data_IF_964119189157
#
_entry.id   IF_964119189157
#
_cell.length_a   1.000
_cell.length_b   1.000
_cell.length_c   1.000
_cell.angle_alpha   90.00
_cell.angle_beta   90.00
_cell.angle_gamma   90.00
#
_symmetry.space_group_name_H-M   'P 1'
#
loop_
_entity.id
_entity.type
_entity.pdbx_description
1 polymer ?
#
# COMPACT_ATOMS: atom_id res chain seq x y z
N UNK A 1 13.32 32.06 -79.76
CA UNK A 1 13.04 33.83 -79.08
C UNK A 1 11.75 34.39 -78.82
N UNK A 2 11.22 34.28 -77.87
CA UNK A 2 10.44 35.31 -76.89
C UNK A 2 9.69 35.21 -75.76
N UNK A 3 10.10 35.79 -74.66
CA UNK A 3 9.74 35.70 -73.39
C UNK A 3 8.23 36.25 -73.49
N UNK A 4 7.55 35.68 -72.58
CA UNK A 4 6.68 36.87 -71.67
C UNK A 4 5.19 36.45 -71.38
N UNK A 5 4.77 35.98 -69.75
CA UNK A 5 3.53 36.88 -69.15
C UNK A 5 2.54 35.38 -68.77
N UNK A 6 2.42 36.13 -67.45
CA UNK A 6 1.04 36.08 -66.75
C UNK A 6 0.62 34.99 -66.40
N UNK A 7 1.35 33.93 -64.87
CA UNK A 7 0.38 33.69 -63.37
C UNK A 7 -1.01 32.79 -63.44
N UNK A 8 -0.87 31.84 -62.62
CA UNK A 8 -1.74 30.97 -62.74
C UNK A 8 -2.87 31.39 -62.44
N UNK A 9 -4.21 31.34 -63.00
CA UNK A 9 -5.31 31.65 -62.40
C UNK A 9 -6.76 30.11 -62.73
N UNK A 10 -7.07 29.77 -61.61
CA UNK A 10 -8.79 28.93 -61.56
C UNK A 10 -8.03 27.61 -61.88
N UNK A 11 -7.38 27.12 -61.32
CA UNK A 11 -7.96 25.23 -61.13
C UNK A 11 -8.49 24.84 -59.60
N UNK A 12 -9.03 26.02 -58.79
CA UNK A 12 -9.80 25.45 -57.57
C UNK A 12 -11.18 25.46 -57.77
N UNK A 13 -11.26 24.45 -57.78
CA UNK A 13 -13.23 23.60 -57.29
C UNK A 13 -12.82 21.94 -57.44
N UNK A 14 -12.64 21.27 -56.72
CA UNK A 14 -13.38 19.99 -56.68
C UNK A 14 -12.26 19.14 -56.11
N UNK A 15 -11.34 19.62 -54.80
CA UNK A 15 -10.75 18.14 -54.51
C UNK A 15 -10.25 18.82 -53.21
N UNK A 16 -11.12 19.43 -52.04
CA UNK A 16 -10.98 20.37 -51.30
C UNK A 16 -12.37 19.67 -49.98
N UNK A 17 -12.94 18.82 -50.12
CA UNK A 17 -13.90 18.31 -49.32
C UNK A 17 -14.06 17.25 -48.60
N UNK A 18 -12.91 16.65 -48.42
CA UNK A 18 -12.62 15.47 -47.35
C UNK A 18 -11.00 15.21 -47.06
N UNK A 19 -10.25 16.93 -45.89
CA UNK A 19 -9.46 16.33 -45.10
C UNK A 19 -9.15 17.48 -44.31
N UNK A 20 -10.47 18.10 -44.11
CA UNK A 20 -10.20 19.45 -43.18
C UNK A 20 -11.09 19.82 -42.28
N UNK A 21 -11.70 18.34 -41.51
CA UNK A 21 -12.47 18.31 -40.52
C UNK A 21 -11.51 18.02 -39.29
N UNK A 22 -10.43 18.24 -38.97
CA UNK A 22 -9.69 17.41 -38.11
C UNK A 22 -8.92 19.17 -37.89
N UNK A 23 -9.25 19.18 -36.55
CA UNK A 23 -8.54 20.67 -35.96
C UNK A 23 -8.84 22.02 -35.72
N UNK A 24 -10.51 22.15 -35.54
CA UNK A 24 -10.91 23.54 -34.71
C UNK A 24 -10.97 22.68 -33.18
N UNK A 25 -9.81 23.27 -32.36
CA UNK A 25 -10.23 22.88 -30.89
C UNK A 25 -11.96 23.12 -30.54
N UNK A 26 -12.79 22.00 -30.12
CA UNK A 26 -13.97 22.70 -29.88
C UNK A 26 -13.87 23.64 -28.53
N UNK A 27 -14.06 24.92 -28.40
CA UNK A 27 -13.68 25.50 -27.32
C UNK A 27 -15.09 25.59 -26.02
N UNK A 28 -15.67 24.82 -26.20
CA UNK A 28 -16.94 24.24 -25.08
C UNK A 28 -16.00 23.06 -24.13
N UNK A 29 -15.48 21.99 -25.20
CA UNK A 29 -14.85 20.96 -24.75
C UNK A 29 -13.42 21.35 -24.03
N UNK A 30 -12.58 22.39 -24.17
CA UNK A 30 -11.30 22.82 -23.84
C UNK A 30 -11.81 23.34 -22.55
N UNK A 31 -12.77 24.65 -22.40
CA UNK A 31 -13.23 24.98 -21.56
C UNK A 31 -13.68 23.99 -20.23
N UNK A 32 -14.21 22.60 -20.84
CA UNK A 32 -15.14 21.99 -19.71
C UNK A 32 -14.13 21.31 -18.87
N UNK A 33 -12.81 21.32 -19.86
CA UNK A 33 -11.61 20.25 -19.38
C UNK A 33 -10.90 21.00 -18.16
N UNK A 34 -10.41 22.37 -18.99
CA UNK A 34 -9.60 22.91 -18.13
C UNK A 34 -10.40 23.54 -16.41
N UNK A 35 -12.04 23.52 -16.41
CA UNK A 35 -12.43 23.50 -15.08
C UNK A 35 -12.62 22.41 -14.67
N UNK A 36 -13.00 21.28 -15.19
CA UNK A 36 -12.65 20.06 -14.15
C UNK A 36 -11.02 20.10 -13.73
N UNK A 37 -10.53 20.59 -14.43
CA UNK A 37 -9.03 19.86 -13.68
C UNK A 37 -8.64 21.33 -12.51
N UNK A 38 -9.33 22.44 -12.58
CA UNK A 38 -8.97 23.51 -11.48
C UNK A 38 -10.02 23.12 -10.95
N UNK A 39 -11.21 22.16 -10.87
CA UNK A 39 -11.98 22.00 -9.98
C UNK A 39 -11.25 20.67 -9.18
N UNK A 40 -10.46 20.14 -9.65
CA UNK A 40 -9.59 18.77 -8.82
C UNK A 40 -8.21 19.27 -8.21
N UNK A 41 -8.39 20.54 -8.70
CA UNK A 41 -6.65 21.02 -7.72
C UNK A 41 -7.14 21.86 -6.47
N UNK A 42 -8.67 22.53 -6.86
CA UNK A 42 -9.61 22.95 -5.46
C UNK A 42 -9.96 21.90 -4.90
N UNK A 43 -10.05 20.46 -4.73
CA UNK A 43 -10.65 19.39 -3.94
C UNK A 43 -12.13 19.64 -4.62
N UNK A 44 -12.22 20.09 -5.08
CA UNK A 44 -14.12 20.22 -5.78
C UNK A 44 -15.07 18.98 -6.35
N UNK A 45 -14.54 17.83 -6.09
CA UNK A 45 -14.83 16.34 -7.24
C UNK A 45 -15.88 16.38 -7.53
N UNK A 46 -17.21 17.05 -6.68
CA UNK A 46 -18.47 17.46 -7.73
C UNK A 46 -18.88 17.93 -8.88
N UNK A 47 -17.94 18.75 -8.39
CA UNK A 47 -18.12 19.61 -9.67
C UNK A 47 -17.11 19.52 -10.81
N UNK A 48 -15.59 18.83 -10.84
CA UNK A 48 -14.83 17.98 -11.73
C UNK A 48 -15.79 16.86 -12.50
N UNK A 49 -16.64 16.30 -11.34
CA UNK A 49 -17.37 15.17 -12.39
C UNK A 49 -18.57 15.67 -13.35
N UNK A 50 -18.84 16.57 -13.00
CA UNK A 50 -20.33 17.15 -14.05
C UNK A 50 -19.41 17.91 -14.61
N UNK A 51 -18.31 18.80 -14.92
CA UNK A 51 -17.64 18.85 -15.89
C UNK A 51 -17.04 17.86 -16.91
N UNK A 52 -16.13 17.09 -16.41
CA UNK A 52 -16.07 15.44 -16.93
C UNK A 52 -17.29 15.47 -17.93
N UNK A 53 -17.94 14.74 -16.83
CA UNK A 53 -19.30 14.14 -17.80
C UNK A 53 -19.67 14.66 -19.53
N UNK A 54 -19.91 16.66 -18.92
CA UNK A 54 -20.49 17.41 -20.15
C UNK A 54 -19.19 17.30 -21.34
N UNK A 55 -17.82 17.26 -20.99
CA UNK A 55 -16.68 16.92 -21.76
C UNK A 55 -16.78 15.43 -22.41
N UNK A 56 -17.32 14.47 -21.89
CA UNK A 56 -17.13 13.17 -22.21
C UNK A 56 -18.26 12.98 -23.30
N UNK A 57 -19.28 13.34 -22.93
CA UNK A 57 -20.96 13.48 -23.53
C UNK A 57 -20.38 14.28 -25.17
N UNK A 58 -19.68 15.27 -25.09
CA UNK A 58 -19.54 16.67 -25.99
C UNK A 58 -18.41 15.55 -27.00
N UNK A 59 -17.65 14.58 -26.53
CA UNK A 59 -16.12 14.40 -27.59
C UNK A 59 -16.10 12.99 -26.68
N UNK A 60 -16.63 11.33 -26.80
CA UNK A 60 -16.94 10.48 -25.98
C UNK A 60 -15.32 9.81 -26.58
N UNK A 61 -14.83 9.91 -27.53
CA UNK A 61 -13.66 9.72 -27.92
C UNK A 61 -12.29 10.43 -27.53
N UNK A 62 -12.32 11.94 -26.38
CA UNK A 62 -11.51 12.07 -25.82
C UNK A 62 -10.76 11.44 -24.97
N UNK A 63 -10.06 11.29 -24.88
CA UNK A 63 -8.62 10.42 -23.61
C UNK A 63 -8.46 10.99 -22.57
N UNK A 64 -8.33 12.70 -22.81
CA UNK A 64 -8.62 13.29 -20.91
C UNK A 64 -9.41 13.66 -20.66
N UNK A 65 -10.45 13.54 -21.05
CA UNK A 65 -11.93 13.48 -19.68
C UNK A 65 -11.45 11.86 -18.69
N UNK A 66 -11.49 11.20 -19.39
CA UNK A 66 -10.79 9.68 -18.42
C UNK A 66 -8.97 9.88 -17.75
N UNK A 67 -8.61 10.51 -18.56
CA UNK A 67 -7.41 10.84 -17.83
C UNK A 67 -7.66 11.94 -16.40
N UNK A 68 -8.41 12.56 -16.57
CA UNK A 68 -8.80 13.91 -15.21
C UNK A 68 -9.92 12.84 -14.49
N UNK A 69 -10.49 12.04 -15.02
CA UNK A 69 -11.48 11.31 -14.49
C UNK A 69 -10.61 10.17 -13.32
N UNK A 70 -9.60 9.67 -13.86
CA UNK A 70 -8.80 8.46 -13.06
C UNK A 70 -8.27 9.34 -11.49
N UNK A 71 -8.25 10.90 -11.42
CA UNK A 71 -8.13 11.59 -10.21
C UNK A 71 -9.09 11.67 -9.24
N UNK A 72 -10.27 11.25 -10.03
CA UNK A 72 -11.52 11.46 -8.82
C UNK A 72 -11.77 10.03 -8.18
N UNK A 73 -11.00 9.08 -8.21
CA UNK A 73 -10.76 8.25 -7.98
C UNK A 73 -9.62 8.28 -6.43
N UNK A 74 -9.95 7.41 -5.39
CA UNK A 74 -9.23 8.01 -4.05
C UNK A 74 -7.84 6.64 -4.19
N UNK A 75 -7.08 7.49 -3.49
CA UNK A 75 -5.87 6.83 -3.95
C UNK A 75 -5.98 5.70 -2.31
N UNK A 76 -6.80 6.11 -1.02
CA UNK A 76 -6.32 4.72 0.23
C UNK A 76 -8.20 4.90 -0.10
N UNK A 77 -8.53 3.56 -0.58
CA UNK A 77 -9.78 2.97 0.00
C UNK A 77 -9.85 3.24 1.39
N UNK A 78 -10.45 4.30 1.94
CA UNK A 78 -11.06 4.75 3.18
C UNK A 78 -11.00 3.17 3.54
N UNK A 79 -10.61 2.87 4.69
CA UNK A 79 -10.25 1.73 5.67
C UNK A 79 -12.01 0.88 6.48
N UNK A 80 -12.67 1.19 5.32
CA UNK A 80 -14.32 0.43 5.47
C UNK A 80 -14.14 -0.92 3.94
N UNK A 81 -14.74 -1.62 4.57
CA UNK A 81 -15.22 -2.92 3.91
C UNK A 81 -16.03 -2.68 2.74
N UNK A 82 -16.88 -1.40 2.50
CA UNK A 82 -17.68 -1.30 1.90
C UNK A 82 -17.36 0.14 0.78
N UNK A 83 -16.82 0.29 0.12
CA UNK A 83 -17.06 1.35 -0.70
C UNK A 83 -18.13 2.19 -0.65
N UNK A 84 -18.35 3.49 -0.63
CA UNK A 84 -19.59 4.90 -1.30
C UNK A 84 -19.55 4.56 -2.47
N UNK A 85 -21.39 4.38 -2.47
CA UNK A 85 -22.08 4.64 -3.97
C UNK A 85 -21.74 5.16 -4.94
N UNK A 86 -21.09 6.33 -4.49
CA UNK A 86 -20.22 8.03 -5.26
C UNK A 86 -18.92 7.41 -5.90
N UNK A 87 -17.64 6.36 -5.01
CA UNK A 87 -16.66 5.99 -5.60
C UNK A 87 -16.64 4.96 -6.79
N UNK A 88 -18.06 4.00 -6.36
CA UNK A 88 -18.24 3.21 -7.30
C UNK A 88 -19.02 3.51 -8.84
N UNK A 89 -19.84 4.42 -8.62
CA UNK A 89 -20.00 5.58 -9.59
C UNK A 89 -19.22 5.76 -10.24
N UNK A 90 -18.33 7.06 -10.06
CA UNK A 90 -17.19 7.12 -10.64
C UNK A 90 -16.00 5.93 -11.23
N UNK A 91 -16.16 5.01 -10.25
CA UNK A 91 -15.16 3.88 -11.41
C UNK A 91 -15.67 3.31 -12.36
N UNK A 92 -17.02 3.22 -12.37
CA UNK A 92 -17.71 2.71 -13.36
C UNK A 92 -17.76 3.82 -14.69
N UNK A 93 -18.03 4.79 -14.09
CA UNK A 93 -17.93 5.88 -15.25
C UNK A 93 -16.56 6.50 -16.07
N UNK A 94 -15.76 5.78 -14.97
CA UNK A 94 -14.54 6.24 -15.65
C UNK A 94 -14.01 5.04 -16.67
N UNK A 95 -14.13 3.86 -16.51
CA UNK A 95 -14.39 2.76 -17.32
C UNK A 95 -14.95 2.79 -18.47
N UNK A 96 -16.03 3.09 -18.07
CA UNK A 96 -16.84 3.91 -19.28
C UNK A 96 -16.32 4.71 -20.74
N UNK A 97 -15.77 5.46 -19.68
CA UNK A 97 -15.13 6.79 -20.50
C UNK A 97 -13.81 6.28 -21.45
N UNK A 98 -13.04 5.22 -20.88
CA UNK A 98 -12.06 4.63 -20.93
C UNK A 98 -12.24 3.62 -22.66
N UNK A 99 -12.88 3.19 -22.04
CA UNK A 99 -13.81 2.22 -23.22
C UNK A 99 -14.60 3.13 -24.58
N UNK A 100 -15.10 4.10 -24.59
CA UNK A 100 -15.28 5.08 -26.11
C UNK A 100 -14.38 5.71 -26.36
N UNK A 101 -13.03 6.07 -25.32
CA UNK A 101 -11.75 6.56 -25.65
C UNK A 101 -11.38 6.19 -26.92
N UNK A 102 -10.42 7.18 -27.84
CA UNK A 102 -9.36 7.05 -29.05
C UNK A 102 -7.93 6.23 -27.79
N UNK A 103 -7.57 5.53 -28.22
CA UNK A 103 -6.12 5.22 -27.97
C UNK A 103 -5.09 5.78 -27.70
N UNK A 104 -4.86 6.86 -26.87
CA UNK A 104 -3.65 8.08 -26.61
C UNK A 104 -2.36 7.39 -27.70
N UNK A 105 -2.12 8.28 -28.15
CA UNK A 105 -0.83 8.62 -29.07
C UNK A 105 0.49 8.72 -28.29
N UNK A 106 0.65 9.38 -26.82
CA UNK A 106 1.41 9.30 -26.16
C UNK A 106 1.32 7.89 -24.97
N UNK A 107 2.69 6.94 -25.40
CA UNK A 107 2.56 5.73 -24.74
C UNK A 107 2.71 5.95 -23.37
N UNK A 108 2.62 6.95 -22.17
CA UNK A 108 2.60 7.48 -21.17
C UNK A 108 0.93 7.82 -20.61
N UNK A 109 0.23 8.31 -21.43
CA UNK A 109 -0.99 8.24 -20.85
C UNK A 109 -2.01 7.12 -21.71
N UNK A 110 -1.20 6.47 -22.34
CA UNK A 110 -1.92 4.66 -22.50
C UNK A 110 -1.78 4.20 -21.42
N UNK A 111 -0.27 4.20 -20.66
CA UNK A 111 -0.37 3.15 -19.33
C UNK A 111 -0.61 4.09 -18.37
N UNK A 112 -0.95 5.25 -17.92
CA UNK A 112 -2.15 5.91 -17.13
C UNK A 112 -3.59 5.29 -17.52
N UNK A 113 -4.01 5.39 -18.21
CA UNK A 113 -5.39 4.71 -18.62
C UNK A 113 -5.81 3.18 -18.40
N UNK A 114 -4.38 2.70 -18.71
CA UNK A 114 -4.01 0.90 -18.30
C UNK A 114 -3.94 1.22 -16.38
N UNK A 115 -3.46 1.97 -16.03
CA UNK A 115 -3.22 1.73 -14.70
C UNK A 115 -4.85 2.37 -13.89
N UNK A 116 -5.37 3.18 -14.66
CA UNK A 116 -6.50 3.86 -13.80
C UNK A 116 -7.82 2.65 -14.25
N UNK A 117 -7.81 2.16 -14.92
CA UNK A 117 -8.41 1.06 -15.17
C UNK A 117 -8.65 -0.03 -14.59
N UNK A 118 -7.59 -0.30 -14.10
CA UNK A 118 -7.22 -1.80 -13.18
C UNK A 118 -7.52 -1.18 -11.91
N UNK A 119 -7.30 0.32 -11.60
CA UNK A 119 -7.82 0.52 -10.16
C UNK A 119 -9.31 0.39 -10.03
N UNK A 120 -9.94 1.15 -11.31
CA UNK A 120 -11.04 0.98 -10.95
C UNK A 120 -12.05 -0.61 -11.15
N UNK A 121 -11.54 -1.33 -11.45
CA UNK A 121 -11.95 -2.79 -11.59
C UNK A 121 -11.37 -2.94 -10.39
N UNK A 122 -10.21 -2.92 -9.44
CA UNK A 122 -9.95 -3.08 -7.95
C UNK A 122 -11.05 -2.88 -7.24
N UNK A 123 -11.50 -1.55 -7.26
CA UNK A 123 -12.62 -0.71 -6.50
C UNK A 123 -13.82 -1.64 -6.91
N UNK A 124 -14.46 -1.80 -7.79
CA UNK A 124 -15.30 -2.57 -8.31
C UNK A 124 -15.73 -3.64 -7.98
N UNK A 125 -14.58 -4.68 -7.21
CA UNK A 125 -14.73 -5.72 -7.08
C UNK A 125 -14.21 -6.93 -8.05
N UNK A 126 -13.78 -6.49 -9.33
CA UNK A 126 -13.23 -7.59 -10.31
C UNK A 126 -11.25 -7.23 -9.91
N UNK A 127 -11.43 -8.04 -8.47
CA UNK A 127 -9.79 -8.34 -7.92
C UNK A 127 -8.94 -8.59 -9.26
N UNK A 128 -9.55 -10.16 -9.82
CA UNK A 128 -8.73 -10.91 -10.50
C UNK A 128 -7.99 -10.08 -11.74
N UNK A 129 -9.46 -9.44 -12.45
CA UNK A 129 -9.02 -8.95 -13.55
C UNK A 129 -7.90 -7.63 -13.78
N UNK A 130 -8.31 -6.88 -12.32
CA UNK A 130 -7.54 -6.11 -11.97
C UNK A 130 -5.75 -6.18 -11.35
N UNK A 131 -5.47 -7.18 -11.27
CA UNK A 131 -4.45 -7.50 -11.10
C UNK A 131 -3.89 -8.18 -12.04
N UNK A 132 -4.53 -8.89 -12.90
CA UNK A 132 -4.03 -9.58 -14.05
C UNK A 132 -3.53 -9.03 -15.31
N UNK A 133 -4.63 -7.90 -15.51
CA UNK A 133 -4.76 -7.29 -16.93
C UNK A 133 -3.34 -6.27 -16.83
N UNK A 134 -2.81 -5.42 -15.99
CA UNK A 134 -1.95 -4.36 -15.17
C UNK A 134 -0.63 -5.05 -16.03
N UNK A 135 -0.17 -3.95 -16.66
CA UNK A 135 0.87 -4.36 -17.41
C UNK A 135 2.20 -3.73 -16.34
N UNK A 136 3.32 -4.50 -15.94
CA UNK A 136 4.03 -4.34 -14.72
C UNK A 136 5.54 -4.87 -15.38
N UNK A 137 6.23 -4.16 -16.12
CA UNK A 137 7.66 -3.88 -16.33
C UNK A 137 8.61 -4.03 -14.91
N UNK A 138 10.06 -4.79 -15.24
CA UNK A 138 10.85 -4.57 -14.18
C UNK A 138 11.22 -3.35 -14.18
N UNK A 139 11.42 -3.13 -12.55
CA UNK A 139 11.62 -1.41 -11.71
C UNK A 139 10.57 -0.50 -12.36
N UNK A 140 9.11 -0.92 -12.50
CA UNK A 140 8.01 -0.32 -12.55
C UNK A 140 7.47 -0.09 -11.21
N UNK A 141 8.51 1.09 -10.64
CA UNK A 141 7.80 1.50 -9.17
C UNK A 141 6.60 2.39 -9.29
N UNK A 142 5.66 2.64 -9.82
CA UNK A 142 4.74 3.48 -10.30
C UNK A 142 3.20 1.66 -10.45
N UNK A 143 3.69 0.87 -11.06
CA UNK A 143 2.73 -0.16 -11.10
C UNK A 143 3.00 -1.66 -9.58
N UNK A 144 4.05 -1.55 -9.64
CA UNK A 144 4.65 -2.05 -7.81
C UNK A 144 3.37 -1.45 -6.65
N UNK A 145 3.70 0.10 -6.83
CA UNK A 145 3.35 0.53 -6.03
C UNK A 145 1.12 0.71 -5.70
N UNK A 146 1.07 0.61 -6.94
CA UNK A 146 -0.90 0.63 -7.91
C UNK A 146 -0.87 -1.08 -7.28
N UNK A 147 0.01 -2.00 -7.44
CA UNK A 147 -0.37 -3.44 -6.75
C UNK A 147 -0.30 -3.56 -5.39
N UNK A 148 0.54 -2.82 -4.60
CA UNK A 148 0.79 -2.48 -3.33
C UNK A 148 -0.81 -2.15 -2.59
N UNK A 149 -1.01 -1.18 -3.51
CA UNK A 149 -2.24 -0.70 -3.19
C UNK A 149 -3.68 -1.29 -3.20
N UNK A 150 -3.58 -2.21 -4.44
CA UNK A 150 -4.63 -3.07 -4.55
C UNK A 150 -4.59 -4.26 -3.34
N UNK A 151 -3.33 -4.53 -3.38
CA UNK A 151 -3.33 -5.97 -1.99
C UNK A 151 -3.74 -5.27 -0.71
N UNK A 152 -3.41 -4.19 -0.38
CA UNK A 152 -4.14 -3.38 0.73
C UNK A 152 -5.74 -3.06 0.71
N UNK A 153 -6.53 -2.79 -0.33
CA UNK A 153 -7.60 -3.00 -0.64
C UNK A 153 -8.25 -4.51 -0.49
N UNK A 154 -7.46 -5.21 -1.03
CA UNK A 154 -8.36 -6.85 -1.22
C UNK A 154 -8.10 -7.78 0.16
N UNK A 155 -6.87 -6.92 1.02
CA UNK A 155 -6.98 -7.85 2.24
C UNK A 155 -8.06 -7.28 3.53
N UNK A 156 -8.39 -5.98 3.44
CA UNK A 156 -9.76 -5.21 3.66
C UNK A 156 -10.90 -5.64 3.55
N UNK A 157 -11.38 -6.24 2.41
CA UNK A 157 -12.60 -7.29 1.71
C UNK A 157 -12.02 -8.83 1.81
N UNK A 158 -10.66 -9.22 2.72
CA UNK A 158 -10.56 -11.09 3.33
C UNK A 158 -10.36 -11.16 1.72
N UNK A 159 -10.31 -10.81 0.45
CA UNK A 159 -9.44 -11.78 -0.75
C UNK A 159 -8.17 -11.80 -0.87
N UNK A 160 -7.68 -12.64 0.52
CA UNK A 160 -6.32 -12.67 0.62
C UNK A 160 -5.41 -14.01 -0.48
N UNK A 161 -6.36 -14.09 -1.56
CA UNK A 161 -5.87 -14.49 -2.94
C UNK A 161 -5.31 -13.57 -4.02
N UNK A 162 -6.27 -12.88 -4.06
CA UNK A 162 -5.41 -11.53 -5.22
C UNK A 162 -4.81 -10.97 -4.13
N UNK A 163 -4.53 -10.26 -2.80
CA UNK A 163 -3.93 -9.34 -2.19
C UNK A 163 -2.19 -10.34 -2.42
N UNK A 164 -2.21 -11.77 -2.21
CA UNK A 164 -1.36 -12.15 -2.20
C UNK A 164 -0.50 -12.25 -3.71
N UNK A 165 -1.31 -12.45 -5.03
CA UNK A 165 -0.95 -12.07 -6.33
C UNK A 165 -0.49 -10.70 -6.80
N UNK A 166 -1.16 -9.78 -6.05
CA UNK A 166 -0.63 -8.42 -6.33
C UNK A 166 0.88 -8.17 -5.63
N UNK A 167 0.63 -8.14 -4.60
CA UNK A 167 2.31 -8.48 -3.89
C UNK A 167 3.18 -9.34 -4.19
N UNK A 168 3.01 -10.40 -4.94
CA UNK A 168 3.85 -11.21 -5.39
C UNK A 168 4.26 -10.54 -6.51
N UNK A 169 3.30 -10.11 -8.09
CA UNK A 169 3.89 -9.06 -8.76
C UNK A 169 4.80 -8.01 -8.63
N UNK A 170 4.04 -7.10 -7.61
CA UNK A 170 5.24 -5.83 -7.22
C UNK A 170 6.06 -6.54 -7.00
N UNK A 171 6.45 -7.29 -5.59
CA UNK A 171 7.78 -8.08 -5.22
C UNK A 171 8.78 -8.34 -6.59
N UNK A 172 7.96 -9.14 -7.52
CA UNK A 172 8.78 -9.52 -8.86
C UNK A 172 9.36 -7.99 -9.83
N UNK A 173 8.75 -7.03 -9.77
CA UNK A 173 8.70 -5.69 -10.27
C UNK A 173 10.14 -5.24 -9.76
N UNK A 174 10.17 -5.04 -8.20
CA UNK A 174 10.93 -4.38 -7.06
C UNK A 174 11.44 -5.69 -6.23
N UNK A 175 12.28 -6.68 -6.49
CA UNK A 175 12.60 -8.06 -5.67
C UNK A 175 13.74 -7.03 -4.48
N UNK A 176 14.19 -5.83 -4.78
CA UNK A 176 15.18 -5.24 -3.76
C UNK A 176 14.43 -4.62 -2.64
N UNK A 177 13.11 -4.18 -2.75
CA UNK A 177 11.57 -3.11 -1.62
C UNK A 177 11.97 -4.14 -0.77
N UNK A 178 12.55 -3.52 0.63
CA UNK A 178 12.43 -4.51 1.58
C UNK A 178 10.80 -4.29 2.24
N UNK A 179 9.91 -3.12 1.64
CA UNK A 179 8.60 -2.48 2.16
C UNK A 179 7.91 -4.02 1.54
N UNK A 180 7.76 -3.68 -0.14
CA UNK A 180 7.33 -5.34 -0.28
C UNK A 180 7.00 -6.66 -0.07
N UNK A 181 9.06 -7.10 0.37
CA UNK A 181 9.28 -8.65 1.02
C UNK A 181 8.67 -8.52 2.33
N UNK A 182 8.93 -7.13 3.15
CA UNK A 182 7.57 -7.45 4.37
C UNK A 182 6.36 -7.81 4.47
N UNK A 183 5.22 -6.88 3.09
CA UNK A 183 3.93 -7.30 3.31
C UNK A 183 3.77 -8.37 2.72
N UNK A 184 4.41 -8.73 1.55
CA UNK A 184 4.32 -10.05 1.25
C UNK A 184 4.33 -11.80 2.24
N UNK A 185 5.61 -11.21 3.18
CA UNK A 185 5.87 -12.18 4.02
C UNK A 185 4.41 -11.73 5.15
N UNK A 186 4.31 -11.30 5.37
CA UNK A 186 2.72 -10.78 6.88
C UNK A 186 1.65 -11.42 5.81
N UNK A 187 1.56 -11.56 4.72
CA UNK A 187 0.27 -11.89 3.97
C UNK A 187 0.72 -13.53 3.87
N UNK A 188 1.71 -14.22 4.12
CA UNK A 188 2.02 -15.30 4.10
C UNK A 188 1.47 -15.97 5.44
N UNK A 189 2.30 -14.89 6.45
CA UNK A 189 1.95 -15.82 7.87
C UNK A 189 0.20 -15.62 8.10
N UNK A 190 -0.52 -14.38 7.63
CA UNK A 190 -2.31 -14.20 8.10
C UNK A 190 -2.90 -15.37 6.96
N UNK A 191 -1.80 -16.03 6.00
CA UNK A 191 -2.22 -17.32 5.36
C UNK A 191 -2.14 -18.46 5.62
N UNK A 192 -1.80 -18.60 6.82
CA UNK A 192 -1.38 -20.17 7.78
C UNK A 192 -0.35 -20.36 6.80
N UNK A 193 0.81 -19.36 6.11
CA UNK A 193 1.56 -20.59 5.30
C UNK A 193 2.92 -19.55 5.67
N UNK A 194 3.93 -19.17 7.50
CA UNK A 194 4.43 -18.88 7.91
C UNK A 194 6.11 -19.50 6.80
N UNK A 195 6.05 -20.79 7.33
CA UNK A 195 7.25 -21.03 6.28
C UNK A 195 7.43 -20.66 4.97
N UNK A 196 6.62 -19.95 3.95
CA UNK A 196 7.05 -19.61 2.79
C UNK A 196 7.10 -17.93 3.13
N UNK A 197 6.95 -17.34 4.19
CA UNK A 197 7.70 -15.86 4.29
C UNK A 197 8.98 -16.22 4.91
N UNK A 198 9.27 -17.24 5.70
CA UNK A 198 11.01 -18.04 6.43
C UNK A 198 11.71 -18.16 4.99
N UNK A 199 10.57 -18.74 4.46
CA UNK A 199 12.34 -19.00 3.03
C UNK A 199 12.55 -18.25 2.14
N UNK A 200 11.70 -17.09 1.67
CA UNK A 200 11.95 -16.09 1.53
C UNK A 200 12.65 -15.05 1.64
N UNK A 201 12.82 -14.44 3.53
CA UNK A 201 13.14 -13.94 4.27
C UNK A 201 14.46 -14.56 4.53
N UNK A 202 14.86 -15.56 4.60
CA UNK A 202 16.08 -16.49 4.63
C UNK A 202 17.18 -15.84 3.40
N UNK A 203 16.03 -16.21 2.01
CA UNK A 203 16.73 -16.02 0.64
C UNK A 203 17.50 -14.31 0.72
N UNK A 204 16.59 -13.70 1.04
CA UNK A 204 17.05 -11.70 1.16
C UNK A 204 17.87 -11.92 1.61
N UNK A 205 18.05 -12.77 3.55
CA UNK A 205 19.37 -12.26 4.27
C UNK A 205 20.78 -13.16 3.82
N UNK A 206 20.69 -13.88 2.77
CA UNK A 206 21.69 -14.08 1.94
C UNK A 206 22.43 -13.46 1.52
N UNK A 207 21.37 -12.69 0.69
CA UNK A 207 22.12 -11.43 -0.21
C UNK A 207 22.24 -10.11 0.27
N UNK A 208 21.52 -10.30 1.54
CA UNK A 208 21.49 -8.84 2.26
C UNK A 208 21.52 -8.87 3.90
N UNK A 209 23.00 -9.50 4.50
CA UNK A 209 23.27 -9.93 5.62
C UNK A 209 22.53 -8.99 6.38
N UNK A 210 22.59 -7.51 6.45
CA UNK A 210 22.46 -6.30 7.38
C UNK A 210 20.55 -6.04 7.06
N UNK A 211 20.29 -6.35 6.32
CA UNK A 211 18.61 -6.35 6.03
C UNK A 211 18.42 -6.29 7.54
N UNK A 212 18.14 -5.17 8.39
CA UNK A 212 17.33 -5.59 9.89
C UNK A 212 16.18 -5.71 9.21
N UNK A 213 15.11 -4.91 8.59
CA UNK A 213 13.99 -4.93 7.97
C UNK A 213 13.51 -6.30 7.99
N UNK A 214 14.44 -7.07 6.84
CA UNK A 214 13.97 -8.43 6.66
C UNK A 214 14.16 -9.60 7.36
N UNK A 215 15.74 -8.98 8.76
CA UNK A 215 15.78 -10.18 10.07
C UNK A 215 14.27 -9.88 10.70
N UNK A 216 13.48 -8.39 11.08
CA UNK A 216 12.43 -8.30 12.03
C UNK A 216 11.46 -8.90 11.25
N UNK A 217 10.67 -9.42 9.99
CA UNK A 217 9.93 -9.61 9.44
C UNK A 217 10.61 -11.39 9.46
N UNK A 218 11.20 -11.88 9.83
CA UNK A 218 12.08 -13.24 10.12
C UNK A 218 11.73 -13.51 11.39
N UNK A 219 11.82 -12.93 12.08
CA UNK A 219 11.60 -13.16 13.72
C UNK A 219 9.99 -13.19 13.75
N UNK A 220 9.22 -12.64 13.10
CA UNK A 220 7.81 -12.69 13.19
C UNK A 220 7.16 -13.36 12.35
N UNK A 221 8.27 -14.25 11.12
CA UNK A 221 7.57 -15.31 11.01
C UNK A 221 7.62 -16.56 11.02
N UNK A 222 9.00 -16.93 11.74
CA UNK A 222 9.72 -17.92 12.93
C UNK A 222 8.97 -18.01 14.23
N UNK A 223 8.35 -17.13 14.76
CA UNK A 223 7.23 -16.89 15.93
C UNK A 223 5.45 -17.88 15.34
N UNK A 224 5.56 -16.67 14.32
CA UNK A 224 3.96 -17.91 13.50
C UNK A 224 4.51 -19.06 13.26
N UNK A 225 5.76 -19.92 12.76
CA UNK A 225 6.13 -20.85 12.21
C UNK A 225 6.25 -21.65 14.14
N UNK A 226 5.54 -21.87 14.95
CA UNK A 226 6.13 -21.96 15.97
C UNK A 226 7.60 -22.14 16.37
N UNK A 227 8.86 -21.48 15.60
CA UNK A 227 10.14 -21.58 15.89
C UNK A 227 10.72 -20.82 17.37
N UNK A 228 10.12 -20.49 18.27
CA UNK A 228 10.21 -19.40 18.89
C UNK A 228 11.74 -19.47 19.09
N UNK A 229 12.51 -20.20 19.88
CA UNK A 229 13.92 -20.14 19.53
C UNK A 229 15.03 -19.84 19.10
N UNK A 230 14.58 -19.99 17.50
CA UNK A 230 15.03 -18.96 16.46
C UNK A 230 15.10 -17.91 16.25
N UNK A 231 13.66 -17.38 16.90
CA UNK A 231 13.07 -16.17 16.47
C UNK A 231 13.68 -15.05 17.69
N UNK A 232 14.21 -15.71 18.91
CA UNK A 232 14.87 -15.40 19.52
C UNK A 232 16.32 -14.89 19.19
N UNK A 233 16.95 -16.03 18.41
CA UNK A 233 18.51 -15.68 17.84
C UNK A 233 18.33 -14.62 17.33
N UNK A 234 17.36 -14.56 16.21
CA UNK A 234 16.93 -13.12 15.11
C UNK A 234 17.19 -12.18 15.87
N UNK A 235 16.09 -11.76 16.87
CA UNK A 235 15.95 -10.73 18.01
C UNK A 235 16.75 -10.31 18.60
N UNK A 236 17.98 -11.17 19.19
CA UNK A 236 19.37 -11.07 19.63
C UNK A 236 20.15 -9.79 19.08
N UNK A 237 20.47 -10.72 17.56
CA UNK A 237 21.11 -10.03 16.89
C UNK A 237 20.38 -8.87 16.37
N UNK A 238 19.19 -8.43 16.24
CA UNK A 238 18.74 -7.12 15.92
C UNK A 238 18.99 -6.61 17.32
N UNK A 239 18.77 -6.60 18.13
CA UNK A 239 18.46 -5.71 19.21
C UNK A 239 20.81 -5.45 19.40
N UNK A 240 21.70 -6.16 18.72
CA UNK A 240 22.97 -6.38 19.49
C UNK A 240 23.51 -5.45 18.05
N UNK A 241 22.73 -5.20 16.93
CA UNK A 241 23.22 -4.49 15.47
C UNK A 241 22.51 -3.50 15.44
N UNK A 242 21.03 -2.80 16.43
CA UNK A 242 20.30 -1.76 16.10
C UNK A 242 20.94 -0.26 16.28
N UNK A 243 20.71 0.31 15.45
CA UNK A 243 21.01 1.97 15.48
C UNK A 243 20.47 2.34 16.82
N UNK A 244 20.96 3.31 17.19
CA UNK A 244 19.91 3.94 18.71
C UNK A 244 19.10 4.28 18.94
N UNK A 245 18.58 4.56 17.45
CA UNK A 245 16.83 5.61 17.55
C UNK A 245 15.97 3.74 17.47
N UNK A 246 16.25 3.05 17.05
CA UNK A 246 15.32 1.29 17.07
C UNK A 246 15.46 0.74 17.82
N UNK A 247 16.78 0.80 18.84
CA UNK A 247 17.04 -0.15 19.76
C UNK A 247 15.97 -0.42 20.71
N UNK A 248 15.41 1.08 21.48
CA UNK A 248 13.93 0.64 22.06
C UNK A 248 12.92 -0.14 21.67
N UNK A 249 12.35 -0.19 20.41
CA UNK A 249 11.38 -0.56 19.65
C UNK A 249 11.80 -2.21 19.83
N UNK A 250 12.92 -2.74 18.81
CA UNK A 250 13.26 -4.00 18.64
C UNK A 250 13.86 -4.84 20.51
N UNK A 251 13.85 -3.93 21.36
CA UNK A 251 14.19 -4.36 22.71
C UNK A 251 13.19 -4.68 23.34
N UNK A 252 11.75 -4.05 23.26
CA UNK A 252 10.50 -4.52 23.17
C UNK A 252 9.83 -5.46 22.92
N UNK A 253 10.41 -5.72 21.22
CA UNK A 253 10.01 -7.09 20.47
C UNK A 253 10.71 -8.56 21.08
N UNK A 254 12.24 -8.28 21.54
CA UNK A 254 12.94 -9.17 22.35
C UNK A 254 12.20 -9.00 23.50
N UNK A 255 11.69 -8.37 24.58
CA UNK A 255 11.29 -9.00 25.79
C UNK A 255 9.73 -9.52 25.35
N UNK A 256 8.66 -9.35 24.23
CA UNK A 256 7.54 -9.93 23.90
C UNK A 256 7.87 -11.16 23.11
N UNK A 257 8.84 -11.66 23.00
CA UNK A 257 8.92 -13.22 22.01
C UNK A 257 9.20 -14.15 23.42
N UNK A 258 10.18 -13.14 24.70
CA UNK A 258 10.76 -14.08 25.43
C UNK A 258 9.84 -14.15 26.22
N UNK A 259 8.88 -13.37 26.63
CA UNK A 259 7.86 -13.50 27.78
C UNK A 259 6.79 -15.03 26.64
N UNK A 260 6.44 -15.07 25.99
CA UNK A 260 5.76 -16.03 24.92
C UNK A 260 6.39 -17.10 25.14
N UNK A 261 7.54 -17.34 25.13
CA UNK A 261 8.22 -18.48 25.57
C UNK A 261 9.29 -18.83 26.53
N UNK A 262 8.64 -17.94 27.91
CA UNK A 262 8.67 -18.48 29.48
C UNK A 262 10.07 -17.69 29.63
N UNK A 263 10.88 -17.59 29.01
CA UNK A 263 12.32 -16.31 29.00
C UNK A 263 12.24 -15.67 29.80
N UNK A 264 11.56 -15.83 31.15
CA UNK A 264 11.03 -14.41 32.19
C UNK A 264 12.20 -13.54 32.52
N UNK A 265 13.91 -14.02 32.61
CA UNK A 265 14.98 -12.91 32.69
C UNK A 265 15.51 -12.58 31.44
N UNK A 266 15.31 -13.11 30.58
CA UNK A 266 15.75 -12.40 29.07
C UNK A 266 14.68 -11.02 28.88
N UNK A 267 12.98 -11.95 29.14
CA UNK A 267 12.25 -10.73 29.09
C UNK A 267 12.40 -8.85 29.70
N UNK A 268 13.21 -9.64 31.32
CA UNK A 268 12.81 -8.39 32.17
C UNK A 268 14.21 -7.60 31.35
N UNK A 269 15.27 -7.87 31.08
CA UNK A 269 16.44 -7.48 30.82
C UNK A 269 16.34 -6.82 29.67
N UNK A 270 15.69 -7.22 28.64
CA UNK A 270 15.47 -6.63 26.95
C UNK A 270 14.02 -5.44 27.43
N UNK A 271 13.01 -5.60 28.47
CA UNK A 271 12.27 -4.40 28.92
C UNK A 271 13.31 -3.29 29.34
N UNK A 272 14.14 -3.48 30.77
CA UNK A 272 14.62 -2.62 31.16
C UNK A 272 15.28 -1.73 30.31
N UNK A 273 16.36 -2.53 29.52
CA UNK A 273 17.32 -2.11 28.30
C UNK A 273 15.90 -0.69 27.43
N UNK A 274 14.84 -1.68 26.88
CA UNK A 274 14.31 -0.83 25.93
C UNK A 274 13.69 0.63 27.03
N UNK A 275 13.22 0.07 28.46
CA UNK A 275 12.93 1.24 29.22
C UNK A 275 14.36 2.42 29.57
N UNK A 276 15.21 1.96 29.53
CA UNK A 276 16.53 2.76 29.82
C UNK A 276 16.78 3.61 28.50
N UNK A 277 16.34 2.77 27.64
CA UNK A 277 16.32 4.08 26.21
C UNK A 277 15.31 4.83 25.82
N UNK A 278 14.12 4.31 25.77
CA UNK A 278 13.02 5.16 25.96
C UNK A 278 11.54 4.49 26.85
N UNK A 279 11.11 5.33 27.83
CA UNK A 279 10.29 5.21 28.77
C UNK A 279 8.75 5.09 27.90
N UNK A 280 8.37 3.47 28.33
CA UNK A 280 6.93 3.58 27.52
C UNK A 280 5.98 2.82 28.93
N UNK A 281 4.54 2.77 28.30
CA UNK A 281 3.72 2.30 29.13
C UNK A 281 3.78 0.45 28.50
N UNK A 282 4.30 0.58 27.54
CA UNK A 282 4.19 -1.14 27.00
C UNK A 282 5.38 -1.65 27.17
N UNK A 283 6.55 -0.79 27.56
CA UNK A 283 7.64 -1.46 28.35
C UNK A 283 7.70 -1.55 29.66
N UNK A 284 6.67 -1.00 30.43
CA UNK A 284 6.51 -1.39 31.88
C UNK A 284 6.05 -2.46 31.92
N UNK A 285 4.49 -2.40 30.96
CA UNK A 285 3.75 -3.84 30.63
C UNK A 285 4.44 -4.89 30.87
N UNK A 286 5.46 -4.98 29.63
CA UNK A 286 6.29 -6.39 29.88
C UNK A 286 7.24 -6.59 30.80
N UNK A 287 8.16 -5.66 31.42
CA UNK A 287 8.83 -5.84 32.53
C UNK A 287 8.04 -6.31 33.65
N UNK A 288 6.49 -5.60 33.88
CA UNK A 288 5.41 -6.29 35.10
C UNK A 288 5.31 -7.87 35.23
N UNK A 289 4.96 -7.98 33.87
CA UNK A 289 4.83 -9.57 33.85
C UNK A 289 6.10 -10.28 33.70
N UNK A 290 6.97 -9.99 33.51
CA UNK A 290 8.37 -10.62 33.16
C UNK A 290 8.71 -10.91 34.90
N UNK A 291 8.32 -9.94 35.53
CA UNK A 291 8.62 -9.84 37.10
C UNK A 291 7.45 -10.75 37.29
N UNK A 292 6.29 -10.86 37.30
CA UNK A 292 5.25 -12.00 37.78
C UNK A 292 5.73 -13.04 37.28
N UNK A 293 5.88 -13.72 36.55
CA UNK A 293 6.79 -14.58 36.01
C UNK A 293 7.95 -15.55 37.46
N UNK A 294 8.77 -14.51 37.40
CA UNK A 294 9.83 -14.75 38.29
C UNK A 294 9.38 -14.76 39.64
N UNK A 295 7.66 -14.35 39.78
CA UNK A 295 7.45 -14.34 41.22
C UNK A 295 7.94 -13.15 41.97
N UNK A 296 8.80 -12.00 41.51
CA UNK A 296 9.00 -10.69 41.91
C UNK A 296 8.10 -9.67 42.42
N UNK A 297 6.78 -9.83 43.09
CA UNK A 297 5.64 -9.21 43.02
C UNK A 297 5.30 -7.82 43.18
N UNK A 298 6.28 -7.25 44.21
CA UNK A 298 6.28 -6.14 44.93
C UNK A 298 6.80 -5.09 43.44
N UNK A 299 7.85 -5.44 42.96
CA UNK A 299 8.53 -4.99 41.47
C UNK A 299 7.68 -5.05 40.20
N UNK A 300 7.17 -5.97 40.66
CA UNK A 300 5.74 -6.36 39.47
C UNK A 300 4.46 -5.48 39.39
N UNK A 301 4.32 -5.18 40.44
CA UNK A 301 2.82 -4.13 41.31
C UNK A 301 3.79 -2.61 40.74
N UNK A 302 4.70 -2.35 40.96
CA UNK A 302 5.13 -0.91 40.43
C UNK A 302 5.31 -0.51 39.11
N UNK A 303 6.23 -1.65 38.47
CA UNK A 303 6.05 -1.96 37.22
C UNK A 303 4.44 -2.05 36.17
N UNK A 304 3.77 -2.62 36.57
CA UNK A 304 2.01 -2.63 35.94
C UNK A 304 1.28 -1.76 36.58
N UNK A 305 1.10 -0.66 37.31
CA UNK A 305 1.17 0.14 37.51
C UNK A 305 1.33 1.34 36.63
N UNK A 306 2.43 1.43 35.81
CA UNK A 306 2.58 2.36 34.92
C UNK A 306 2.47 2.00 33.38
N UNK A 307 1.35 1.14 33.44
CA UNK A 307 1.09 0.81 32.34
C UNK A 307 -1.22 0.48 32.15
N UNK A 308 -1.28 1.27 33.16
CA UNK A 308 -2.50 1.23 33.29
C UNK A 308 -3.65 0.93 32.18
N UNK A 309 -3.79 0.87 30.63
CA UNK A 309 -4.42 0.97 29.35
C UNK A 309 -3.57 -0.89 29.15
N UNK A 310 -2.87 -1.23 29.25
CA UNK A 310 -2.76 -2.76 29.47
C UNK A 310 -3.21 -3.81 29.81
N UNK A 311 -4.01 -4.69 28.97
CA UNK A 311 -5.02 -5.22 29.73
C UNK A 311 -4.37 -6.37 30.18
N UNK A 312 -3.53 -6.80 30.14
CA UNK A 312 -2.82 -8.13 30.64
C UNK A 312 -2.00 -7.79 31.80
N UNK A 313 -1.41 -6.37 31.50
CA UNK A 313 -1.11 -6.04 32.91
C UNK A 313 -2.06 -5.06 33.88
N UNK A 314 -2.86 -5.20 33.79
CA UNK A 314 -4.23 -4.91 34.46
C UNK A 314 -4.73 -6.57 35.12
N UNK A 315 -4.99 -7.51 34.35
CA UNK A 315 -5.16 -8.62 34.61
C UNK A 315 -4.46 -9.27 35.92
N UNK A 316 -2.89 -8.60 35.38
CA UNK A 316 -1.98 -9.49 36.20
C UNK A 316 -1.66 -8.45 37.64
N UNK A 317 -2.01 -7.42 37.50
CA UNK A 317 -1.82 -6.50 38.67
C UNK A 317 -3.27 -6.78 39.52
N UNK A 318 -4.57 -7.20 39.25
CA UNK A 318 -5.37 -7.14 39.90
C UNK A 318 -5.06 -8.77 40.48
N UNK A 319 -4.66 -9.87 39.80
CA UNK A 319 -4.22 -11.04 40.58
C UNK A 319 -2.92 -11.04 41.52
N UNK A 320 -2.23 -10.19 41.28
CA UNK A 320 -1.26 -9.47 42.37
C UNK A 320 -1.63 -8.65 43.66
N UNK A 321 -3.33 -8.29 43.34
CA UNK A 321 -3.68 -7.23 44.89
C UNK A 321 -5.04 -8.00 45.62
N UNK A 322 -5.58 -9.31 44.76
CA UNK A 322 -6.64 -10.44 45.32
C UNK A 322 -5.73 -10.76 46.41
N UNK A 323 -7.02 -10.72 48.15
CA UNK A 323 -6.56 -10.71 49.18
C UNK A 323 -5.83 -12.91 48.92
N UNK A 324 -4.86 -13.25 49.26
CA UNK A 324 -5.00 -14.53 49.22
C UNK A 324 -5.93 -15.42 50.18
N UNK A 325 -6.36 -16.51 49.64
CA UNK A 325 -7.17 -17.13 50.00
C UNK A 325 -6.57 -18.53 51.52
#
# INVERSE_FOLDING_TARGET
MRLSALAPALALAFAATASASAQAPDARLERWLARAEAALEMERPTRARRLLARAHDARPADPRAALLAARLLPAAAAGQASLSERVAADARWLREAIAAADAPEDPLEARALRRADAWAQALLGAHREAVAELPVGPQDRAAAELLRRMATLFVLRDDLLHAERALARAHRALPQDPLLLRELSALHVARGRPDRAVRALLDRLRTAPADLAARRALASALLAAGRGEAALGELRRIVDEAAPEDAPADALRLAAAALELGRAEEAEEAARRALAAAPSPRGHALLGLALVAQGRRDEARAALRRAPDDLRARRALEALEAPRP
#
